data_IF_652948229548
#
_entry.id   IF_652948229548
#
_cell.length_a   1.000
_cell.length_b   1.000
_cell.length_c   1.000
_cell.angle_alpha   90.00
_cell.angle_beta   90.00
_cell.angle_gamma   90.00
#
_symmetry.space_group_name_H-M   'P 1'
#
loop_
_entity.id
_entity.type
_entity.pdbx_description
1 polymer ?
#
# COMPACT_ATOMS: atom_id res chain seq x y z
N UNK A 1 -15.97 -18.05 -11.77
CA UNK A 1 -14.89 -18.15 -12.63
C UNK A 1 -13.67 -19.01 -11.89
N UNK A 2 -13.42 -20.21 -12.29
CA UNK A 2 -12.41 -20.94 -11.29
C UNK A 2 -11.50 -21.28 -12.43
N UNK A 3 -10.12 -20.36 -12.96
CA UNK A 3 -9.58 -21.18 -14.10
C UNK A 3 -8.41 -22.49 -13.06
N UNK A 4 -8.43 -23.43 -13.24
CA UNK A 4 -7.98 -24.27 -12.64
C UNK A 4 -6.70 -24.25 -13.69
N UNK A 5 -5.83 -24.08 -12.44
CA UNK A 5 -3.94 -23.85 -13.10
C UNK A 5 -3.41 -24.99 -13.49
N UNK A 6 -4.20 -26.31 -13.71
CA UNK A 6 -3.46 -27.63 -13.68
C UNK A 6 -3.50 -27.93 -15.22
N UNK A 7 -4.19 -27.30 -16.16
CA UNK A 7 -4.60 -27.62 -17.63
C UNK A 7 -4.23 -26.36 -18.65
N UNK A 8 -3.21 -25.56 -18.23
CA UNK A 8 -2.35 -24.64 -18.25
C UNK A 8 -1.23 -24.84 -19.05
N UNK A 9 -0.53 -24.24 -20.22
CA UNK A 9 0.76 -24.78 -20.96
C UNK A 9 1.55 -23.87 -20.17
N UNK A 10 3.12 -24.41 -19.89
CA UNK A 10 3.95 -23.59 -19.47
C UNK A 10 4.28 -22.25 -19.77
N UNK A 11 3.31 -21.64 -21.29
CA UNK A 11 3.84 -20.03 -21.07
C UNK A 11 2.29 -19.52 -20.94
N UNK A 12 1.41 -20.21 -20.58
CA UNK A 12 0.05 -19.70 -19.86
C UNK A 12 -0.08 -19.80 -18.72
N UNK A 13 0.64 -20.21 -18.56
CA UNK A 13 1.15 -20.28 -16.25
C UNK A 13 2.49 -19.28 -16.69
N UNK A 14 3.19 -18.77 -17.63
CA UNK A 14 3.98 -18.07 -17.07
C UNK A 14 3.46 -16.26 -17.09
N UNK A 15 2.70 -16.61 -17.66
CA UNK A 15 1.95 -15.06 -18.30
C UNK A 15 0.71 -15.11 -17.34
N UNK A 16 -0.07 -15.80 -16.91
CA UNK A 16 -0.99 -16.15 -15.61
C UNK A 16 0.19 -15.50 -14.40
N UNK A 17 1.03 -16.10 -14.24
CA UNK A 17 1.72 -16.00 -12.93
C UNK A 17 2.41 -13.97 -12.75
N UNK A 18 2.68 -13.32 -14.05
CA UNK A 18 3.06 -12.20 -14.39
C UNK A 18 1.48 -11.56 -13.91
N UNK A 19 0.69 -11.63 -14.51
CA UNK A 19 -0.43 -11.14 -14.23
C UNK A 19 -0.62 -11.16 -12.99
N UNK A 20 -0.85 -12.24 -12.00
CA UNK A 20 -1.25 -12.37 -10.59
C UNK A 20 0.05 -11.54 -10.12
N UNK A 21 1.07 -11.20 -10.17
CA UNK A 21 1.84 -10.75 -9.22
C UNK A 21 1.65 -9.16 -9.22
N UNK A 22 1.31 -8.99 -10.46
CA UNK A 22 1.02 -7.55 -11.01
C UNK A 22 -0.23 -6.87 -9.79
N UNK A 23 -1.50 -8.07 -9.63
CA UNK A 23 -2.36 -7.37 -9.19
C UNK A 23 -2.11 -7.52 -7.88
N UNK A 24 -1.35 -8.60 -7.11
CA UNK A 24 -1.11 -8.54 -5.62
C UNK A 24 -0.05 -6.92 -5.47
N UNK A 25 0.72 -6.65 -6.59
CA UNK A 25 1.26 -5.48 -6.09
C UNK A 25 0.23 -3.96 -6.16
N UNK A 26 -0.52 -4.22 -6.60
CA UNK A 26 -1.81 -3.57 -6.67
C UNK A 26 -2.42 -3.62 -5.44
N UNK A 27 -2.97 -4.55 -5.28
CA UNK A 27 -3.26 -4.78 -3.81
C UNK A 27 -2.51 -4.21 -2.57
N UNK A 28 -1.41 -4.84 -2.74
CA UNK A 28 -0.54 -4.16 -1.45
C UNK A 28 -0.03 -2.75 -1.41
N UNK A 29 -0.27 -2.09 -2.33
CA UNK A 29 -0.26 -0.54 -2.80
C UNK A 29 -1.41 0.14 -2.31
N UNK A 30 -2.68 -0.54 -2.46
CA UNK A 30 -3.81 0.31 -2.01
C UNK A 30 -4.09 -0.18 -0.66
N UNK A 31 -3.24 -1.42 0.06
CA UNK A 31 -3.37 -1.52 1.34
C UNK A 31 -2.61 -0.54 2.37
N UNK A 32 -1.37 -0.23 1.23
CA UNK A 32 -0.23 0.84 2.27
C UNK A 32 -1.22 1.88 1.93
N UNK A 33 -1.68 2.76 0.77
CA UNK A 33 -2.30 3.68 0.81
C UNK A 33 -3.21 4.29 1.84
N UNK A 34 -4.71 2.81 2.22
CA UNK A 34 -5.66 2.82 3.02
C UNK A 34 -4.80 3.06 4.52
N UNK A 35 -3.71 2.23 5.31
CA UNK A 35 -2.78 2.08 6.24
C UNK A 35 -2.12 3.55 6.90
N UNK A 36 -1.88 4.17 5.37
CA UNK A 36 -1.02 5.56 5.99
C UNK A 36 -2.17 7.14 6.17
N UNK A 37 -3.32 6.58 5.01
CA UNK A 37 -4.51 7.27 5.30
C UNK A 37 -5.12 6.81 6.95
N UNK A 38 -5.57 6.08 6.88
CA UNK A 38 -6.06 6.12 8.42
C UNK A 38 -5.27 6.65 9.75
N UNK A 39 -4.02 5.94 9.62
CA UNK A 39 -3.29 6.71 10.14
C UNK A 39 -3.14 8.13 10.70
N UNK A 40 -2.99 8.66 9.43
CA UNK A 40 -2.64 10.17 9.13
C UNK A 40 -3.53 11.24 9.66
N UNK A 41 -4.84 10.52 9.20
CA UNK A 41 -5.83 11.14 9.63
C UNK A 41 -6.43 11.35 10.88
N UNK A 42 -6.28 10.19 11.59
CA UNK A 42 -6.67 10.28 12.67
C UNK A 42 -5.22 11.28 13.51
N UNK A 43 -4.27 10.99 13.69
CA UNK A 43 -2.86 11.99 13.76
C UNK A 43 -3.30 13.36 13.57
N UNK A 44 -3.78 13.59 12.92
CA UNK A 44 -3.86 15.14 12.23
C UNK A 44 -5.42 15.77 12.26
N UNK A 45 -6.20 15.16 12.07
CA UNK A 45 -7.22 15.79 12.16
C UNK A 45 -7.93 15.68 13.05
N UNK A 46 -7.90 16.69 13.85
CA UNK A 46 -8.68 16.96 15.40
C UNK A 46 -9.90 17.28 15.41
N UNK A 47 -10.89 18.19 14.52
CA UNK A 47 -11.98 18.45 14.38
C UNK A 47 -12.51 18.08 12.74
N UNK A 48 -13.07 17.10 12.35
CA UNK A 48 -13.47 16.65 11.04
C UNK A 48 -14.39 17.98 10.31
N UNK A 49 -13.94 18.56 9.17
CA UNK A 49 -14.86 19.26 8.40
C UNK A 49 -14.81 18.84 7.36
N UNK A 50 -15.52 19.46 5.79
CA UNK A 50 -15.62 19.42 4.60
C UNK A 50 -14.52 19.38 3.97
N UNK A 51 -13.04 20.42 4.75
CA UNK A 51 -12.19 20.92 3.85
C UNK A 51 -11.17 20.73 5.52
N UNK A 52 -9.76 20.45 4.92
CA UNK A 52 -8.84 20.20 5.60
C UNK A 52 -8.21 21.68 5.78
N UNK A 53 -8.03 22.45 7.05
CA UNK A 53 -7.45 23.74 7.68
C UNK A 53 -5.99 23.42 7.04
N UNK A 54 -5.32 24.79 6.72
CA UNK A 54 -3.93 24.66 6.68
C UNK A 54 -2.73 23.97 7.57
N UNK A 55 -3.11 23.90 9.27
CA UNK A 55 -2.42 23.11 9.92
C UNK A 55 -2.86 21.74 9.89
N UNK A 56 -3.70 21.14 9.71
CA UNK A 56 -4.32 19.94 9.10
C UNK A 56 -3.43 19.22 7.62
N UNK A 57 -3.57 20.17 6.75
CA UNK A 57 -2.54 19.61 5.64
C UNK A 57 -1.53 20.09 5.98
N UNK A 58 -0.58 20.76 6.39
CA UNK A 58 0.94 20.28 6.68
C UNK A 58 0.98 19.46 7.67
N UNK A 59 0.06 18.82 8.98
CA UNK A 59 0.23 17.99 9.21
C UNK A 59 0.52 16.98 8.77
N UNK A 60 -0.50 16.35 7.99
CA UNK A 60 -1.20 15.49 7.14
C UNK A 60 0.23 14.69 6.06
N UNK A 61 0.71 16.10 5.20
CA UNK A 61 2.06 15.98 4.27
C UNK A 61 3.13 15.28 5.65
N UNK A 62 3.10 15.99 6.43
CA UNK A 62 4.40 15.64 7.62
C UNK A 62 4.35 13.69 7.50
N UNK A 63 3.21 13.35 8.20
CA UNK A 63 2.84 12.09 8.29
C UNK A 63 2.97 11.48 7.54
N UNK A 64 2.49 11.69 6.53
CA UNK A 64 2.58 10.91 5.27
C UNK A 64 4.21 10.38 4.88
N UNK A 65 4.84 11.78 4.71
CA UNK A 65 6.43 11.55 4.83
C UNK A 65 7.19 10.77 5.35
N UNK A 66 6.46 10.95 7.28
CA UNK A 66 7.49 10.13 8.27
C UNK A 66 6.84 8.49 7.72
N UNK A 67 5.94 8.49 8.12
CA UNK A 67 5.13 6.64 7.90
C UNK A 67 5.75 6.02 6.10
N UNK A 68 5.86 6.89 5.32
CA UNK A 68 6.79 6.39 4.45
C UNK A 68 8.25 5.65 4.73
N UNK A 69 8.97 6.39 5.38
CA UNK A 69 10.01 6.72 5.91
C UNK A 69 10.58 5.38 6.68
N UNK A 70 9.55 5.06 7.73
CA UNK A 70 9.25 4.35 8.64
C UNK A 70 8.77 2.84 8.05
N UNK A 71 7.78 2.81 7.09
CA UNK A 71 8.05 1.73 5.59
C UNK A 71 9.05 1.24 5.28
N UNK A 72 9.70 2.42 4.61
CA UNK A 72 10.67 1.66 4.03
C UNK A 72 11.68 1.34 4.13
N UNK A 73 11.96 1.80 6.01
CA UNK A 73 13.16 1.21 7.00
C UNK A 73 13.05 -0.10 6.99
N UNK A 74 11.33 -0.20 7.77
CA UNK A 74 10.69 -1.92 8.10
C UNK A 74 10.70 -2.55 6.97
N UNK A 75 10.56 -2.18 6.36
CA UNK A 75 10.16 -3.17 4.71
C UNK A 75 11.80 -3.57 4.24
N UNK A 76 12.72 -2.58 4.14
CA UNK A 76 14.76 -2.84 4.38
C UNK A 76 14.94 -3.87 4.69
N UNK A 77 14.56 -3.45 6.24
CA UNK A 77 15.00 -4.55 7.58
C UNK A 77 14.58 -5.53 8.12
N UNK A 78 13.65 -5.83 7.26
CA UNK A 78 12.36 -7.41 6.77
C UNK A 78 13.38 -7.89 6.17
N UNK A 79 13.10 -7.94 5.00
CA UNK A 79 13.46 -8.44 3.72
C UNK A 79 14.85 -8.91 4.11
N UNK A 80 16.08 -7.76 4.59
CA UNK A 80 17.12 -8.44 5.07
C UNK A 80 17.60 -9.64 5.76
N UNK A 81 16.26 -10.07 6.93
CA UNK A 81 16.84 -10.81 7.88
C UNK A 81 16.07 -11.74 7.84
N UNK A 82 15.13 -11.96 6.56
CA UNK A 82 14.93 -13.12 5.80
C UNK A 82 15.43 -13.93 4.72
#
# INVERSE_FOLDING_TARGET
MEMSLDNLSSAQKDELMTSVKQQIALANAQELLTKMTEKCFKKCVGKPGQELDSSEQKCIAMCMDRFMDSWNLVSRTYTQRI
#
